data_IF_980563828390
#
_entry.id   IF_980563828390
#
_cell.length_a   1.000
_cell.length_b   1.000
_cell.length_c   1.000
_cell.angle_alpha   90.00
_cell.angle_beta   90.00
_cell.angle_gamma   90.00
#
_symmetry.space_group_name_H-M   'P 1'
#
loop_
_entity.id
_entity.type
_entity.pdbx_description
1 polymer ?
#
# COMPACT_ATOMS: atom_id res chain seq x y z
N UNK A 1 -23.61 -4.98 1.94
CA UNK A 1 -22.64 -5.08 2.67
C UNK A 1 -22.59 -5.17 4.27
N UNK A 2 -21.69 -5.56 4.73
CA UNK A 2 -21.95 -5.48 6.34
C UNK A 2 -21.11 -4.03 6.68
N UNK A 3 -21.73 -3.72 7.67
CA UNK A 3 -21.85 -2.53 8.31
C UNK A 3 -20.73 -2.64 9.58
N UNK A 4 -19.55 -1.83 9.22
CA UNK A 4 -18.54 -1.87 10.60
C UNK A 4 -18.53 -0.08 11.05
N UNK A 5 -18.04 -0.18 12.78
CA UNK A 5 -17.92 1.81 12.77
C UNK A 5 -16.31 1.56 13.45
N UNK A 6 -16.33 2.83 12.97
CA UNK A 6 -14.75 3.79 13.27
C UNK A 6 -14.91 4.44 14.16
N UNK A 7 -14.39 4.24 15.45
CA UNK A 7 -14.39 5.17 16.65
C UNK A 7 -12.95 6.49 16.21
N UNK A 8 -13.60 7.28 16.49
CA UNK A 8 -12.45 8.64 16.02
C UNK A 8 -12.59 9.71 17.40
N UNK A 9 -11.14 9.86 18.37
CA UNK A 9 -11.76 10.89 18.96
C UNK A 9 -10.78 12.01 18.60
N UNK A 10 -11.31 13.50 18.27
CA UNK A 10 -10.80 14.64 17.90
C UNK A 10 -10.60 15.95 18.45
N UNK A 11 -10.05 16.43 18.35
CA UNK A 11 -9.56 17.72 19.19
C UNK A 11 -11.20 18.61 18.75
N UNK A 12 -11.11 19.85 19.43
CA UNK A 12 -12.24 20.74 18.93
C UNK A 12 -11.70 21.58 17.89
N UNK A 13 -10.65 21.58 18.03
CA UNK A 13 -10.04 22.72 16.43
C UNK A 13 -9.91 21.62 15.24
N UNK A 14 -9.84 20.18 15.37
CA UNK A 14 -10.14 19.49 14.00
C UNK A 14 -11.46 19.27 13.86
N UNK A 15 -12.16 19.08 14.85
CA UNK A 15 -13.86 19.00 14.39
C UNK A 15 -14.24 20.35 13.43
N UNK A 16 -13.48 21.22 13.88
CA UNK A 16 -13.95 23.04 13.20
C UNK A 16 -13.55 22.97 12.07
N UNK A 17 -12.11 22.72 11.22
CA UNK A 17 -11.77 22.21 10.57
C UNK A 17 -12.20 21.10 9.66
N UNK A 18 -13.05 20.18 10.52
CA UNK A 18 -13.55 19.18 9.45
C UNK A 18 -14.82 19.41 8.71
N UNK A 19 -15.18 20.35 9.63
CA UNK A 19 -16.87 20.31 9.59
C UNK A 19 -17.12 21.51 8.72
N UNK A 20 -15.72 22.75 8.51
CA UNK A 20 -15.75 23.56 7.47
C UNK A 20 -15.47 23.02 6.01
N UNK A 21 -14.60 22.10 6.03
CA UNK A 21 -14.33 21.62 4.89
C UNK A 21 -14.98 20.98 4.06
N UNK A 22 -15.88 19.79 5.44
CA UNK A 22 -16.88 19.29 4.61
C UNK A 22 -18.45 20.39 3.84
N UNK A 23 -18.70 21.36 4.70
CA UNK A 23 -19.58 22.44 4.58
C UNK A 23 -19.72 23.11 3.03
N UNK A 24 -18.06 23.13 2.81
CA UNK A 24 -17.22 24.00 1.46
C UNK A 24 -17.65 22.91 0.26
N UNK A 25 -17.51 21.24 0.65
CA UNK A 25 -17.83 20.34 -0.53
C UNK A 25 -19.78 20.01 -0.62
N UNK A 26 -19.95 20.48 0.10
CA UNK A 26 -21.36 20.27 -0.16
C UNK A 26 -22.10 18.81 0.35
N UNK A 27 -20.93 18.21 1.54
CA UNK A 27 -21.44 17.16 2.27
C UNK A 27 -21.50 16.90 3.80
N UNK A 28 -22.00 15.73 4.29
CA UNK A 28 -21.84 15.73 5.82
C UNK A 28 -20.33 15.56 6.31
N UNK A 29 -20.54 16.15 7.22
CA UNK A 29 -19.01 15.52 7.91
C UNK A 29 -18.50 14.12 8.23
N UNK A 30 -19.88 12.93 8.15
CA UNK A 30 -19.37 11.43 8.05
C UNK A 30 -18.93 11.12 6.85
N UNK A 31 -19.78 11.64 5.70
CA UNK A 31 -19.06 11.60 4.42
C UNK A 31 -17.92 11.92 3.97
N UNK A 32 -17.84 12.77 4.59
CA UNK A 32 -16.16 13.72 4.53
C UNK A 32 -15.12 13.11 5.00
N UNK A 33 -15.78 12.48 6.16
CA UNK A 33 -14.57 11.62 6.82
C UNK A 33 -14.31 10.15 6.51
N UNK A 34 -15.16 9.62 6.24
CA UNK A 34 -14.75 7.94 5.41
C UNK A 34 -14.52 8.32 4.13
N UNK A 35 -15.09 9.20 3.06
CA UNK A 35 -14.51 9.20 1.88
C UNK A 35 -12.75 9.48 2.22
N UNK A 36 -12.68 10.62 2.96
CA UNK A 36 -11.07 10.96 3.04
C UNK A 36 -10.40 10.08 3.49
N UNK A 37 -10.77 9.50 4.74
CA UNK A 37 -10.00 8.20 5.08
C UNK A 37 -9.71 7.04 3.93
N UNK A 38 -10.83 7.01 3.45
CA UNK A 38 -10.59 5.74 2.87
C UNK A 38 -9.91 5.83 1.60
N UNK A 39 -9.70 7.32 0.98
CA UNK A 39 -8.81 7.25 -0.26
C UNK A 39 -7.30 7.87 0.18
N UNK A 40 -7.22 8.17 1.85
CA UNK A 40 -5.88 8.13 2.25
C UNK A 40 -5.20 6.74 2.59
N UNK A 41 -5.85 6.04 3.14
CA UNK A 41 -5.75 4.45 3.35
C UNK A 41 -5.02 3.61 2.15
N UNK A 42 -5.96 3.95 1.00
CA UNK A 42 -5.26 3.60 -0.44
C UNK A 42 -4.15 3.80 -0.88
N UNK A 43 -4.24 5.28 -0.64
CA UNK A 43 -2.62 5.19 -0.95
C UNK A 43 -1.53 4.78 -0.35
N UNK A 44 -1.68 4.72 0.94
CA UNK A 44 -0.42 4.46 1.97
C UNK A 44 -0.65 3.15 1.56
N UNK A 45 -1.35 2.05 1.28
CA UNK A 45 -1.32 1.01 0.93
C UNK A 45 -0.74 0.86 -0.42
N UNK A 46 -1.04 1.32 -1.43
CA UNK A 46 0.19 1.89 -2.70
C UNK A 46 0.96 1.81 -2.23
N UNK A 47 1.36 3.34 -2.01
CA UNK A 47 3.03 3.70 -1.62
C UNK A 47 4.09 2.53 -1.11
N UNK A 48 3.18 1.47 -0.12
CA UNK A 48 4.43 0.32 0.36
C UNK A 48 3.96 -0.55 -0.60
N UNK A 49 3.08 -1.26 -1.10
CA UNK A 49 2.80 -2.23 -1.83
C UNK A 49 3.50 -2.36 -3.40
N UNK A 50 3.32 -0.87 -3.97
CA UNK A 50 3.68 -0.65 -5.01
C UNK A 50 5.07 -0.10 -5.40
N UNK A 51 6.02 -1.15 -6.35
CA UNK A 51 7.06 -0.58 -6.56
C UNK A 51 7.75 0.07 -8.00
N UNK A 52 7.70 1.39 -8.06
CA UNK A 52 7.75 1.77 -8.81
C UNK A 52 9.31 1.80 -9.83
N UNK A 53 9.34 1.09 -10.79
CA UNK A 53 10.94 1.18 -11.69
C UNK A 53 10.79 2.41 -12.73
N UNK A 54 11.91 2.84 -12.48
CA UNK A 54 12.64 4.20 -13.82
C UNK A 54 12.58 3.03 -14.89
N UNK A 55 12.39 3.29 -15.86
CA UNK A 55 13.02 2.55 -17.26
C UNK A 55 14.18 1.52 -17.63
N UNK A 56 15.24 2.02 -16.81
CA UNK A 56 15.97 1.43 -17.15
C UNK A 56 15.70 0.17 -15.64
N UNK A 57 15.72 0.21 -14.74
CA UNK A 57 15.15 -0.95 -13.80
C UNK A 57 14.05 -1.85 -14.16
N UNK A 58 12.89 -1.35 -14.90
CA UNK A 58 12.60 -2.15 -15.84
C UNK A 58 12.81 -3.33 -16.21
N UNK A 59 13.96 -2.75 -17.18
CA UNK A 59 14.46 -3.94 -18.54
C UNK A 59 15.38 -4.44 -17.54
N UNK A 60 15.88 -4.06 -16.52
CA UNK A 60 16.53 -5.27 -15.82
C UNK A 60 16.21 -6.12 -15.46
N UNK A 61 14.98 -5.90 -14.51
CA UNK A 61 13.73 -6.26 -13.37
C UNK A 61 13.62 -7.70 -14.57
N UNK A 62 12.89 -6.78 -15.51
CA UNK A 62 11.94 -7.80 -16.93
C UNK A 62 12.69 -9.00 -17.97
N UNK A 63 13.89 -8.63 -17.80
CA UNK A 63 15.05 -9.40 -18.15
C UNK A 63 15.67 -10.46 -17.27
N UNK A 64 15.59 -9.98 -16.22
CA UNK A 64 15.72 -11.16 -15.39
C UNK A 64 14.88 -11.98 -14.67
N UNK A 65 13.64 -11.21 -15.00
CA UNK A 65 12.31 -12.63 -14.89
C UNK A 65 12.08 -13.63 -16.44
N UNK A 66 12.49 -13.19 -17.53
CA UNK A 66 12.34 -13.70 -18.87
C UNK A 66 13.93 -14.97 -18.83
N UNK A 67 14.72 -13.80 -18.69
CA UNK A 67 16.36 -14.60 -18.73
C UNK A 67 16.41 -14.82 -17.08
N UNK A 68 16.23 -15.68 -16.13
CA UNK A 68 17.20 -15.98 -14.94
C UNK A 68 18.84 -15.82 -14.87
N UNK A 69 19.05 -15.09 -13.90
CA UNK A 69 20.35 -15.47 -13.83
C UNK A 69 20.93 -16.80 -12.84
N UNK A 70 22.31 -17.54 -13.77
CA UNK A 70 22.44 -18.53 -12.60
C UNK A 70 22.99 -17.88 -11.39
N UNK A 71 21.83 -18.60 -10.41
CA UNK A 71 22.37 -18.51 -8.72
C UNK A 71 23.93 -19.30 -8.98
N UNK A 72 24.88 -18.50 -8.52
CA UNK A 72 26.19 -19.14 -8.16
C UNK A 72 26.89 -18.55 -6.46
N UNK A 73 27.88 -19.48 -6.12
CA UNK A 73 28.21 -19.95 -4.90
C UNK A 73 27.30 -20.11 -3.81
N UNK A 74 27.51 -19.46 -2.78
CA UNK A 74 26.70 -19.35 -1.35
C UNK A 74 24.88 -18.58 -1.58
N UNK A 75 24.89 -18.13 -2.88
CA UNK A 75 23.81 -18.01 -3.34
C UNK A 75 22.73 -19.30 -3.77
N UNK A 76 23.61 -19.82 -4.10
CA UNK A 76 23.01 -21.05 -4.57
C UNK A 76 22.45 -22.27 -3.58
N UNK A 77 23.51 -22.21 -3.03
CA UNK A 77 23.40 -23.06 -1.73
C UNK A 77 21.87 -22.54 -0.68
N UNK A 78 21.92 -21.56 -0.52
CA UNK A 78 21.14 -21.12 -0.03
C UNK A 78 19.72 -21.54 -0.29
N UNK A 79 19.27 -20.62 -1.79
CA UNK A 79 18.76 -20.99 -2.34
C UNK A 79 17.98 -22.17 -2.49
N UNK A 80 18.68 -23.17 -2.86
CA UNK A 80 18.23 -24.29 -2.63
C UNK A 80 17.92 -25.58 -0.95
N UNK A 81 18.48 -24.39 -0.24
CA UNK A 81 17.77 -25.09 1.24
C UNK A 81 16.65 -24.58 1.22
N UNK A 82 16.11 -23.05 0.64
CA UNK A 82 14.66 -22.59 0.83
C UNK A 82 13.78 -23.24 0.17
N UNK A 83 14.41 -23.83 -0.97
CA UNK A 83 13.19 -24.73 -2.17
C UNK A 83 13.15 -25.79 -1.43
N UNK A 84 13.99 -26.40 -0.71
CA UNK A 84 13.39 -27.32 -0.06
C UNK A 84 13.01 -27.64 1.23
N UNK A 85 12.61 -26.78 2.05
CA UNK A 85 12.19 -26.33 3.55
C UNK A 85 10.67 -25.93 2.92
N UNK A 86 10.23 -25.47 1.95
CA UNK A 86 9.14 -24.84 0.96
C UNK A 86 8.75 -26.19 0.56
N UNK A 87 9.12 -27.00 0.21
CA UNK A 87 8.21 -28.46 -0.37
C UNK A 87 7.91 -29.58 0.54
N UNK A 88 8.19 -29.19 1.74
CA UNK A 88 7.61 -29.98 3.26
C UNK A 88 6.05 -29.60 3.40
#
# INVERSE_FOLDING_TARGET
MQTARLELRTTREQKKLIERAAKLQGRTITDFVVSTVYESAKRAIQEHETLVLSARDREVFVSALLKPPTLRGPLAKVARRYKNALAR
#
